data_IF_937987323960
#
_entry.id   IF_937987323960
#
_cell.length_a   1.000
_cell.length_b   1.000
_cell.length_c   1.000
_cell.angle_alpha   90.00
_cell.angle_beta   90.00
_cell.angle_gamma   90.00
#
_symmetry.space_group_name_H-M   'P 1'
#
loop_
_entity.id
_entity.type
_entity.pdbx_description
1 polymer ?
#
# COMPACT_ATOMS: atom_id res chain seq x y z
N UNK A 1 14.74 4.93 6.16
CA UNK A 1 13.85 6.38 6.09
C UNK A 1 12.01 5.77 6.93
N UNK A 2 11.78 4.77 6.12
CA UNK A 2 10.37 4.66 6.82
C UNK A 2 10.61 4.29 8.32
N UNK A 3 11.40 3.32 8.21
CA UNK A 3 11.53 2.58 9.56
C UNK A 3 12.36 3.46 10.81
N UNK A 4 12.75 4.26 10.44
CA UNK A 4 13.13 5.55 11.51
C UNK A 4 11.79 6.40 11.88
N UNK A 5 11.10 6.51 10.87
CA UNK A 5 9.64 7.02 11.33
C UNK A 5 9.16 6.57 12.08
N UNK A 6 8.93 5.35 11.82
CA UNK A 6 8.08 4.11 13.17
C UNK A 6 8.95 4.23 14.29
N UNK A 7 10.06 4.43 14.57
CA UNK A 7 10.73 4.80 15.74
C UNK A 7 10.99 5.82 16.45
N UNK A 8 10.13 6.81 15.79
CA UNK A 8 10.54 8.32 16.05
C UNK A 8 8.83 8.07 16.57
N UNK A 9 8.11 8.19 16.03
CA UNK A 9 6.37 8.07 16.10
C UNK A 9 6.07 6.78 17.10
N UNK A 10 6.70 5.95 17.02
CA UNK A 10 5.73 4.48 17.42
C UNK A 10 4.83 3.83 17.31
N UNK A 11 4.86 4.30 15.84
CA UNK A 11 3.63 3.72 14.90
C UNK A 11 4.32 2.87 13.38
N UNK A 12 3.09 2.41 12.96
CA UNK A 12 3.18 1.78 11.81
C UNK A 12 3.16 3.02 10.85
N UNK A 13 4.09 2.86 9.99
CA UNK A 13 4.33 4.23 8.81
C UNK A 13 3.50 3.15 7.31
N UNK A 14 3.10 4.11 7.05
CA UNK A 14 2.47 4.18 5.79
C UNK A 14 2.73 4.69 4.48
N UNK A 15 3.29 4.41 2.85
CA UNK A 15 3.47 4.90 1.90
C UNK A 15 3.15 3.92 0.58
N UNK A 16 2.44 5.02 0.00
CA UNK A 16 2.29 4.78 -1.73
C UNK A 16 3.69 4.75 -2.75
N UNK A 17 4.10 4.09 -2.98
CA UNK A 17 4.48 3.90 -4.22
C UNK A 17 4.28 3.60 -5.47
N UNK A 18 4.29 4.75 -6.13
CA UNK A 18 4.21 5.32 -7.24
C UNK A 18 5.35 5.40 -8.61
N UNK A 19 5.24 4.64 -9.70
CA UNK A 19 5.77 4.79 -10.56
C UNK A 19 4.86 3.81 -12.01
N UNK A 20 5.55 4.59 -13.13
CA UNK A 20 4.66 4.47 -14.35
C UNK A 20 4.28 3.03 -14.42
N UNK A 21 5.62 2.32 -14.22
CA UNK A 21 5.50 0.79 -14.19
C UNK A 21 6.26 0.11 -12.97
N UNK A 22 6.07 -0.72 -12.57
CA UNK A 22 6.91 -1.25 -10.99
C UNK A 22 7.02 -2.92 -11.83
N UNK A 23 8.43 -2.98 -11.13
CA UNK A 23 8.91 -4.67 -12.01
C UNK A 23 8.60 -5.30 -10.69
N UNK A 24 8.48 -6.44 -10.89
CA UNK A 24 8.44 -7.56 -10.07
C UNK A 24 9.43 -7.79 -8.46
N UNK A 25 10.77 -7.29 -9.12
CA UNK A 25 11.40 -7.59 -7.74
C UNK A 25 11.15 -6.32 -6.54
N UNK A 26 10.52 -5.51 -7.67
CA UNK A 26 10.07 -4.67 -6.89
C UNK A 26 8.95 -4.78 -5.99
N UNK A 27 7.83 -5.45 -6.37
CA UNK A 27 6.59 -6.07 -5.65
C UNK A 27 7.10 -6.84 -5.03
N UNK A 28 7.88 -8.17 -5.60
CA UNK A 28 8.43 -8.98 -4.24
C UNK A 28 9.36 -8.36 -3.12
N UNK A 29 9.50 -7.24 -3.21
CA UNK A 29 10.28 -6.64 -2.14
C UNK A 29 9.12 -6.03 -0.68
N UNK A 30 8.26 -5.63 -1.39
CA UNK A 30 7.28 -4.34 -0.61
C UNK A 30 6.06 -5.59 -0.06
N UNK A 31 5.54 -6.70 -1.12
CA UNK A 31 5.32 -8.00 -0.28
C UNK A 31 5.93 -8.49 0.78
N UNK A 32 7.17 -8.24 0.81
CA UNK A 32 7.59 -9.09 1.81
C UNK A 32 8.33 -8.60 3.38
N UNK A 33 7.89 -7.23 2.78
CA UNK A 33 8.46 -5.85 3.93
C UNK A 33 6.64 -5.92 4.72
N UNK A 34 5.97 -6.63 4.24
CA UNK A 34 4.46 -6.29 5.00
C UNK A 34 3.90 -7.54 5.73
N UNK A 35 5.24 -8.35 6.21
CA UNK A 35 5.55 -9.78 6.79
C UNK A 35 6.35 -9.50 7.74
N UNK A 36 7.29 -8.21 7.56
CA UNK A 36 8.53 -8.21 8.28
C UNK A 36 8.36 -7.19 9.57
N UNK A 37 8.70 -7.67 10.84
CA UNK A 37 9.08 -6.42 12.05
C UNK A 37 10.36 -6.57 11.90
N UNK A 38 10.68 -5.22 11.90
CA UNK A 38 11.96 -4.27 11.99
C UNK A 38 12.49 -4.12 13.51
N UNK A 39 13.04 -5.18 14.16
CA UNK A 39 13.37 -5.04 15.97
C UNK A 39 13.40 -3.94 16.52
N UNK A 40 14.30 -3.36 15.91
CA UNK A 40 14.91 -1.91 16.34
C UNK A 40 13.96 -0.86 16.22
N UNK A 41 13.35 -1.04 15.16
CA UNK A 41 12.02 0.61 15.03
C UNK A 41 10.46 -0.13 15.54
N UNK A 42 10.36 -1.65 15.46
CA UNK A 42 9.05 -1.52 16.12
C UNK A 42 7.90 -1.53 14.92
N UNK A 43 7.25 -2.08 15.08
CA UNK A 43 5.88 -2.11 13.95
C UNK A 43 6.08 -2.60 12.37
N UNK A 44 5.12 -2.21 11.60
CA UNK A 44 5.45 -2.43 10.12
C UNK A 44 5.80 -1.50 9.28
N UNK A 45 6.58 -1.65 7.51
CA UNK A 45 6.92 -0.14 7.03
C UNK A 45 5.57 -1.20 5.76
N UNK A 46 4.88 -0.08 5.59
CA UNK A 46 3.34 -1.07 4.93
C UNK A 46 3.65 -0.23 3.65
N UNK A 47 4.05 -0.06 2.88
CA UNK A 47 4.31 0.73 1.04
C UNK A 47 3.88 -0.46 0.31
N UNK A 48 3.07 0.52 -0.62
CA UNK A 48 1.97 -0.56 -1.27
C UNK A 48 2.29 0.74 -2.93
N UNK A 49 2.76 -0.62 -3.43
CA UNK A 49 3.14 0.30 -4.93
C UNK A 49 2.44 0.23 -5.59
N UNK A 50 1.91 1.16 -6.81
CA UNK A 50 0.97 1.68 -7.52
C UNK A 50 1.50 2.21 -8.74
N UNK A 51 1.08 1.52 -10.16
CA UNK A 51 1.12 2.18 -11.29
C UNK A 51 0.65 3.32 -11.34
N UNK A 52 0.92 4.34 -12.19
CA UNK A 52 0.81 5.72 -12.28
C UNK A 52 -0.49 5.77 -12.81
N UNK A 53 -1.40 4.72 -13.34
CA UNK A 53 -2.37 4.45 -14.38
C UNK A 53 -3.54 4.28 -12.98
N UNK A 54 -3.25 3.46 -12.62
CA UNK A 54 -3.73 3.16 -11.34
C UNK A 54 -4.49 3.98 -10.38
N UNK A 55 -3.42 5.08 -9.80
CA UNK A 55 -3.45 5.89 -8.66
C UNK A 55 -3.85 7.20 -9.82
N UNK A 56 -4.10 7.95 -11.19
CA UNK A 56 -4.74 8.61 -11.94
C UNK A 56 -6.16 8.37 -11.70
N UNK A 57 -6.73 6.73 -12.20
CA UNK A 57 -7.77 6.77 -12.01
C UNK A 57 -8.68 6.59 -10.56
N UNK A 58 -7.70 6.15 -9.41
CA UNK A 58 -8.12 6.66 -8.17
C UNK A 58 -8.44 8.28 -7.73
N UNK A 59 -7.85 9.37 -8.44
CA UNK A 59 -8.02 10.43 -8.46
C UNK A 59 -9.40 10.74 -9.28
N UNK A 60 -9.43 10.52 -10.26
CA UNK A 60 -10.47 10.14 -11.43
C UNK A 60 -11.57 10.17 -10.64
N UNK A 61 -12.00 8.77 -9.78
CA UNK A 61 -12.85 8.42 -9.40
C UNK A 61 -13.29 9.44 -8.41
N UNK A 62 -12.22 9.77 -7.58
CA UNK A 62 -12.43 11.05 -6.46
C UNK A 62 -13.05 12.61 -6.76
N UNK A 63 -12.71 12.79 -7.81
CA UNK A 63 -12.65 14.39 -9.08
C UNK A 63 -14.51 13.82 -9.08
N UNK A 64 -14.86 12.78 -9.71
CA UNK A 64 -16.35 12.75 -10.30
C UNK A 64 -17.30 12.31 -9.37
N UNK A 65 -16.45 11.77 -7.97
CA UNK A 65 -17.47 11.31 -6.99
C UNK A 65 -17.92 12.77 -6.28
N UNK A 66 -16.90 13.93 -6.71
CA UNK A 66 -17.23 15.57 -5.96
C UNK A 66 -16.72 15.58 -4.69
N UNK A 67 -16.18 14.55 -4.07
CA UNK A 67 -15.84 14.83 -2.73
C UNK A 67 -14.32 14.49 -2.66
N UNK A 68 -13.28 14.40 -1.16
CA UNK A 68 -11.70 14.39 -1.34
C UNK A 68 -12.41 13.15 -0.26
N UNK A 69 -11.67 11.82 -0.51
CA UNK A 69 -11.80 10.99 0.43
C UNK A 69 -10.93 11.70 1.82
N UNK A 70 -12.06 10.78 2.63
CA UNK A 70 -11.63 10.69 4.26
C UNK A 70 -10.39 9.52 4.75
N UNK A 71 -10.13 10.32 5.64
CA UNK A 71 -8.29 9.43 6.12
C UNK A 71 -8.50 8.12 6.34
N UNK A 72 -9.92 7.47 6.80
CA UNK A 72 -10.23 5.94 6.94
C UNK A 72 -10.55 5.77 5.54
N UNK A 73 -10.77 6.01 4.24
CA UNK A 73 -10.88 5.16 2.90
C UNK A 73 -9.30 5.18 2.26
N UNK A 74 -8.34 6.05 2.44
CA UNK A 74 -7.69 6.01 2.32
C UNK A 74 -6.38 4.77 3.59
N UNK A 75 -6.63 4.80 4.75
CA UNK A 75 -5.89 3.76 5.56
C UNK A 75 -6.45 2.58 4.68
N UNK A 76 -7.75 2.32 4.27
CA UNK A 76 -8.73 1.27 3.95
C UNK A 76 -7.82 0.30 3.09
N UNK A 77 -6.74 0.94 2.42
CA UNK A 77 -5.40 0.34 1.03
C UNK A 77 -4.71 -0.61 1.96
N UNK A 78 -4.17 0.45 2.95
CA UNK A 78 -3.00 0.07 3.80
C UNK A 78 -3.83 -1.21 4.26
N UNK A 79 -4.68 -1.47 4.98
CA UNK A 79 -5.11 -2.11 5.98
C UNK A 79 -5.16 -3.60 5.13
N UNK A 80 -6.09 -3.05 4.43
CA UNK A 80 -6.35 -4.24 3.03
C UNK A 80 -5.21 -5.15 2.08
N UNK A 81 -4.08 -4.37 2.19
CA UNK A 81 -2.62 -4.94 1.77
C UNK A 81 -2.44 -5.58 2.74
N UNK A 82 -2.36 -5.56 4.25
CA UNK A 82 -1.55 -6.17 5.19
C UNK A 82 -2.67 -7.66 4.89
N UNK A 83 -3.48 -7.72 5.07
CA UNK A 83 -4.36 -8.45 5.56
C UNK A 83 -4.30 -9.78 4.32
N UNK A 84 -4.31 -9.59 2.81
CA UNK A 84 -3.98 -9.77 1.88
C UNK A 84 -2.79 -10.53 1.77
N UNK A 85 -2.04 -9.64 2.05
CA UNK A 85 -0.42 -10.27 1.89
C UNK A 85 -0.08 -11.68 2.93
N UNK A 86 -0.99 -12.28 4.02
CA UNK A 86 -1.49 -13.12 4.30
C UNK A 86 -1.99 -14.04 3.86
N UNK A 87 -3.10 -13.64 2.80
CA UNK A 87 -4.17 -14.44 2.01
C UNK A 87 -3.61 -14.85 1.13
N UNK A 88 -2.54 -14.08 0.70
CA UNK A 88 -1.97 -14.34 -0.76
C UNK A 88 -0.61 -15.69 -1.10
N UNK A 89 -0.84 -16.13 -1.79
CA UNK A 89 0.22 -17.05 -2.45
C UNK A 89 1.51 -16.61 -3.06
N UNK A 90 1.33 -15.61 -3.42
CA UNK A 90 2.58 -14.96 -3.73
C UNK A 90 2.31 -13.43 -3.85
N UNK A 91 3.74 -12.70 -4.60
CA UNK A 91 3.20 -11.26 -4.72
C UNK A 91 2.68 -10.86 -5.93
N UNK A 92 2.47 -11.88 -7.20
CA UNK A 92 1.51 -11.39 -7.84
C UNK A 92 0.13 -11.51 -7.69
N UNK A 93 -0.56 -12.27 -6.70
CA UNK A 93 -1.60 -12.27 -6.07
C UNK A 93 -2.16 -11.07 -5.76
N UNK A 94 -1.08 -11.19 -4.56
CA UNK A 94 -0.95 -9.90 -3.84
C UNK A 94 -1.28 -8.61 -4.54
N UNK A 95 -0.28 -7.99 -5.51
CA UNK A 95 -0.71 -7.06 -5.72
C UNK A 95 -1.51 -6.90 -6.77
N UNK A 96 -1.94 -8.12 -7.43
CA UNK A 96 -3.92 -8.01 -8.09
C UNK A 96 -4.46 -7.48 -7.07
N UNK A 97 -4.65 -7.85 -5.92
CA UNK A 97 -5.94 -7.47 -5.17
C UNK A 97 -5.52 -6.36 -4.58
N UNK A 98 -4.68 -5.92 -4.86
CA UNK A 98 -3.75 -4.76 -4.06
C UNK A 98 -4.56 -3.65 -4.92
N UNK A 99 -4.16 -3.70 -6.61
CA UNK A 99 -4.30 -3.02 -7.82
C UNK A 99 -6.39 -3.23 -7.44
N UNK A 100 -6.88 -3.74 -7.18
CA UNK A 100 -8.51 -4.33 -7.44
C UNK A 100 -8.77 -3.43 -6.38
N UNK A 101 -8.57 -3.04 -5.09
CA UNK A 101 -9.19 -2.36 -4.16
C UNK A 101 -9.01 -1.04 -4.25
N UNK A 102 -7.57 -0.78 -5.08
CA UNK A 102 -7.11 0.41 -5.13
C UNK A 102 -8.43 1.15 -6.50
N UNK A 103 -8.58 0.62 -7.26
CA UNK A 103 -9.32 0.54 -8.22
C UNK A 103 -11.35 1.18 -7.57
N UNK A 104 -11.26 0.30 -6.35
CA UNK A 104 -12.73 0.53 -5.65
C UNK A 104 -12.57 1.15 -4.43
N UNK A 105 -11.63 1.52 -4.19
CA UNK A 105 -11.33 2.80 -2.75
C UNK A 105 -12.05 3.69 -2.40
N UNK A 106 -13.12 3.64 -3.51
CA UNK A 106 -14.38 5.08 -2.86
C UNK A 106 -15.50 4.04 -2.21
#
# INVERSE_FOLDING_TARGET
HLAKLRKETGKDAYCLFIAPKINESCIAYFYALHTMNIAFYGGKSVIVPLELDVFINMVEQSYNAGYVPNPQQVKSIFEYSLEQAKNSVDEKEWYAKVKEKALNWL
#
